data_IF_236162076014
#
_entry.id   IF_236162076014
#
_cell.length_a   1.000
_cell.length_b   1.000
_cell.length_c   1.000
_cell.angle_alpha   90.00
_cell.angle_beta   90.00
_cell.angle_gamma   90.00
#
_symmetry.space_group_name_H-M   'P 1'
#
loop_
_entity.id
_entity.type
_entity.pdbx_description
1 polymer ?
#
# COMPACT_ATOMS: atom_id res chain seq x y z
N UNK A 1 14.69 -3.76 11.84
CA UNK A 1 14.19 -2.22 11.27
C UNK A 1 13.03 -2.81 10.15
N UNK A 2 12.30 -2.47 9.47
CA UNK A 2 10.89 -2.48 8.97
C UNK A 2 11.01 -1.75 7.57
N UNK A 3 10.69 -1.85 6.63
CA UNK A 3 10.33 -1.30 5.40
C UNK A 3 8.96 -0.80 5.02
N UNK A 4 7.99 -0.01 4.87
CA UNK A 4 6.74 0.01 4.48
C UNK A 4 6.71 1.20 3.52
N UNK A 5 6.13 0.47 2.38
CA UNK A 5 6.23 1.42 0.89
C UNK A 5 4.48 0.99 0.88
N UNK A 6 4.46 2.57 0.75
CA UNK A 6 2.67 2.76 0.39
C UNK A 6 2.36 3.42 -0.71
N UNK A 7 1.55 2.49 -1.74
CA UNK A 7 1.40 2.89 -3.07
C UNK A 7 0.21 3.06 -3.22
N UNK A 8 -0.27 4.62 -3.28
CA UNK A 8 -1.81 5.43 -2.77
C UNK A 8 -2.05 5.78 -4.30
N UNK A 9 -3.51 5.13 -4.43
CA UNK A 9 -4.29 5.93 -5.75
C UNK A 9 -4.42 7.39 -5.45
N UNK A 10 -4.24 8.16 -6.21
CA UNK A 10 -4.75 9.73 -6.42
C UNK A 10 -5.93 10.04 -8.08
N UNK A 11 -6.12 8.58 -8.57
CA UNK A 11 -6.46 8.66 -10.37
C UNK A 11 -7.92 9.17 -9.67
N UNK A 12 -8.67 10.27 -10.90
CA UNK A 12 -9.85 10.86 -10.89
C UNK A 12 -11.35 10.44 -10.10
N UNK A 13 -11.24 9.11 -9.87
CA UNK A 13 -12.16 8.36 -8.99
C UNK A 13 -12.60 8.79 -7.57
N UNK A 14 -10.99 8.86 -7.30
CA UNK A 14 -10.72 9.58 -5.52
C UNK A 14 -11.36 11.07 -4.85
N UNK A 15 -11.42 11.51 -6.40
CA UNK A 15 -12.33 13.20 -6.06
C UNK A 15 -13.36 13.02 -4.81
N UNK A 16 -12.93 13.62 -3.94
CA UNK A 16 -13.77 14.15 -2.80
C UNK A 16 -13.43 13.11 -1.75
N UNK A 17 -12.09 12.46 -2.03
CA UNK A 17 -12.19 11.75 -0.42
C UNK A 17 -10.42 12.30 -0.26
N UNK A 18 -9.83 13.04 -0.77
CA UNK A 18 -8.56 13.79 -0.53
C UNK A 18 -8.41 14.19 0.68
N UNK A 19 -9.26 14.76 1.42
CA UNK A 19 -9.31 15.00 3.02
C UNK A 19 -9.09 13.47 3.68
N UNK A 20 -9.78 12.96 3.60
CA UNK A 20 -9.96 11.64 4.11
C UNK A 20 -8.71 10.66 3.89
N UNK A 21 -8.37 10.78 2.80
CA UNK A 21 -6.77 10.07 2.45
C UNK A 21 -5.85 10.50 3.14
N UNK A 22 -5.81 12.55 3.06
CA UNK A 22 -4.86 12.46 3.29
C UNK A 22 -4.76 12.30 5.16
N UNK A 23 -5.87 12.69 5.88
CA UNK A 23 -6.20 12.79 7.37
C UNK A 23 -6.04 11.22 7.97
N UNK A 24 -6.00 9.41 6.79
CA UNK A 24 -5.80 8.40 7.00
C UNK A 24 -4.75 8.43 7.34
N UNK A 25 -4.15 8.50 6.14
CA UNK A 25 -2.87 8.43 6.21
C UNK A 25 -1.98 8.74 7.11
N UNK A 26 -2.14 10.35 7.44
CA UNK A 26 -0.91 11.25 8.43
C UNK A 26 -1.38 10.46 10.13
N UNK A 27 -2.92 10.37 10.58
CA UNK A 27 -3.26 9.27 11.53
C UNK A 27 -2.64 7.99 11.86
N UNK A 28 -2.33 7.37 10.91
CA UNK A 28 -1.37 6.13 10.64
C UNK A 28 -0.42 6.22 10.71
N UNK A 29 0.46 7.36 9.99
CA UNK A 29 2.03 7.32 10.39
C UNK A 29 2.14 7.74 11.85
N UNK A 30 1.27 8.92 12.27
CA UNK A 30 1.37 9.78 13.69
C UNK A 30 1.18 8.33 14.69
N UNK A 31 0.13 7.30 14.36
CA UNK A 31 0.08 6.28 15.20
C UNK A 31 1.26 5.12 15.42
N UNK A 32 1.90 5.14 13.93
CA UNK A 32 3.17 4.09 13.62
C UNK A 32 4.44 4.78 14.52
N UNK A 33 4.32 5.98 14.63
CA UNK A 33 5.99 6.68 15.33
C UNK A 33 5.27 6.40 16.71
N UNK A 34 4.23 6.29 17.19
CA UNK A 34 4.60 5.87 18.92
C UNK A 34 4.63 4.28 18.72
N UNK A 35 4.89 3.52 18.05
CA UNK A 35 5.54 2.25 18.28
C UNK A 35 6.82 1.98 18.22
N UNK A 36 7.43 0.89 18.70
CA UNK A 36 8.64 0.33 19.42
C UNK A 36 9.13 0.18 17.84
N UNK A 37 10.38 0.12 17.87
CA UNK A 37 11.21 -0.40 16.69
C UNK A 37 11.32 0.48 15.43
N UNK A 38 12.34 0.45 14.67
CA UNK A 38 12.37 1.75 13.51
C UNK A 38 12.14 1.16 12.50
N UNK A 39 11.47 2.11 11.68
CA UNK A 39 11.07 2.02 10.25
C UNK A 39 11.47 2.64 9.00
N UNK A 40 11.21 2.06 8.17
CA UNK A 40 11.56 3.44 6.72
C UNK A 40 10.60 3.20 6.20
N UNK A 41 9.87 4.66 5.82
CA UNK A 41 8.41 4.90 4.91
C UNK A 41 8.74 5.34 3.72
N UNK A 42 8.13 4.54 2.90
CA UNK A 42 8.47 5.32 1.12
C UNK A 42 6.79 5.50 0.45
N UNK A 43 6.42 6.37 0.30
CA UNK A 43 5.05 6.71 -0.12
C UNK A 43 4.94 7.27 -1.79
N UNK A 44 4.61 6.42 -2.55
CA UNK A 44 4.07 6.83 -4.17
C UNK A 44 3.08 7.18 -4.02
N UNK A 45 2.66 8.05 -4.77
CA UNK A 45 1.35 8.74 -5.08
C UNK A 45 0.82 8.40 -6.91
N UNK A 46 0.19 7.45 -7.48
CA UNK A 46 0.08 7.47 -8.76
C UNK A 46 -1.28 7.47 -9.38
N UNK A 47 -1.49 8.13 -10.47
CA UNK A 47 -2.58 8.19 -11.88
C UNK A 47 -1.79 7.82 -12.82
N UNK A 48 -2.10 8.75 -13.41
CA UNK A 48 -1.29 8.60 -15.21
C UNK A 48 0.40 8.33 -14.66
N UNK A 49 0.83 8.78 -13.63
CA UNK A 49 2.30 8.68 -13.47
C UNK A 49 2.25 8.84 -11.76
N UNK A 50 3.62 8.40 -11.67
CA UNK A 50 4.14 8.34 -10.34
C UNK A 50 4.86 9.05 -9.83
N UNK A 51 4.36 9.56 -8.29
CA UNK A 51 5.28 10.45 -7.66
C UNK A 51 5.84 9.99 -6.14
N UNK A 52 7.00 9.61 -6.11
CA UNK A 52 7.18 9.63 -4.91
C UNK A 52 7.34 10.77 -4.05
N UNK A 53 6.84 10.70 -3.09
CA UNK A 53 6.85 12.09 -1.91
C UNK A 53 7.81 12.16 -0.44
N UNK A 54 7.52 10.59 -0.38
CA UNK A 54 8.33 9.87 1.00
C UNK A 54 9.75 8.66 0.15
N UNK A 55 10.76 8.67 0.14
CA UNK A 55 11.79 7.49 -0.50
C UNK A 55 12.82 7.54 1.12
N UNK A 56 12.34 6.13 1.38
CA UNK A 56 12.93 5.32 2.66
C UNK A 56 13.31 6.36 3.71
N UNK A 57 12.25 7.34 3.88
CA UNK A 57 12.69 8.03 5.13
C UNK A 57 12.26 7.63 6.47
N UNK A 58 13.17 7.70 7.42
CA UNK A 58 13.03 7.24 8.98
C UNK A 58 11.32 7.67 9.22
N UNK A 59 10.65 6.74 9.82
CA UNK A 59 9.44 6.74 10.12
C UNK A 59 9.18 8.30 10.92
N UNK A 60 10.45 8.61 12.16
CA UNK A 60 10.17 9.66 12.77
C UNK A 60 10.48 11.08 12.03
N UNK A 61 10.80 11.01 10.43
CA UNK A 61 11.37 11.96 9.94
C UNK A 61 10.11 11.97 8.92
N UNK A 62 9.25 11.74 8.78
CA UNK A 62 8.30 11.44 7.56
C UNK A 62 7.18 12.76 7.70
N UNK A 63 7.17 13.98 6.88
CA UNK A 63 6.29 14.95 7.25
C UNK A 63 5.21 14.71 7.16
N UNK A 64 3.76 15.18 7.66
CA UNK A 64 2.25 14.76 7.29
C UNK A 64 2.49 15.41 5.68
N UNK A 65 1.22 14.60 5.10
CA UNK A 65 0.83 14.33 3.59
C UNK A 65 0.03 15.68 3.64
N UNK A 66 -0.07 16.70 3.05
CA UNK A 66 -1.23 17.72 2.41
C UNK A 66 -1.46 17.70 1.42
N UNK A 67 -2.58 18.88 0.98
CA UNK A 67 -3.17 18.93 -0.19
C UNK A 67 -2.04 19.31 -1.18
N UNK A 68 -1.11 19.53 -1.18
CA UNK A 68 -0.28 20.05 -2.21
C UNK A 68 0.42 19.08 -2.78
N UNK A 69 0.62 17.61 -1.92
CA UNK A 69 0.98 16.45 -2.23
C UNK A 69 -0.02 16.09 -2.56
N UNK A 70 -0.83 15.46 -2.14
CA UNK A 70 -2.21 14.77 -2.87
C UNK A 70 -3.50 15.30 -3.18
N UNK A 71 -3.41 15.51 -4.92
CA UNK A 71 -4.53 15.69 -5.10
C UNK A 71 -4.99 15.00 -6.56
N UNK A 72 -6.62 14.44 -6.46
CA UNK A 72 -6.52 13.57 -7.57
C UNK A 72 -6.88 14.79 -8.84
N UNK A 73 -6.15 13.18 -10.30
CA UNK A 73 -6.31 13.49 -11.66
C UNK A 73 -6.11 12.27 -12.32
N UNK A 74 -6.37 12.17 -13.59
CA UNK A 74 -6.14 11.45 -14.36
C UNK A 74 -6.79 9.99 -14.21
N UNK A 75 -6.14 9.04 -15.11
CA UNK A 75 -6.36 7.49 -15.32
C UNK A 75 -5.37 7.01 -13.97
N UNK A 76 -5.55 5.98 -13.96
CA UNK A 76 -4.66 4.52 -12.94
C UNK A 76 -3.50 3.70 -13.59
N UNK A 77 -2.64 4.14 -13.55
CA UNK A 77 -1.84 3.67 -13.72
C UNK A 77 -1.17 2.32 -13.08
N UNK A 78 -1.34 1.31 -11.92
CA UNK A 78 -1.29 0.68 -10.51
C UNK A 78 -0.16 -0.28 -11.53
N UNK A 79 0.32 -0.53 -12.52
CA UNK A 79 1.16 -1.49 -12.82
C UNK A 79 2.55 -0.69 -13.07
N UNK A 80 2.18 0.70 -13.24
CA UNK A 80 3.63 1.12 -13.18
C UNK A 80 4.11 1.37 -12.21
N UNK A 81 2.98 2.25 -11.58
CA UNK A 81 3.10 2.08 -9.72
C UNK A 81 4.03 1.38 -9.00
N UNK A 82 3.20 -0.08 -8.67
CA UNK A 82 3.83 -1.29 -8.22
C UNK A 82 4.73 -1.81 -8.75
N UNK A 83 5.70 -2.21 -9.92
CA UNK A 83 6.25 -2.61 -10.47
C UNK A 83 7.62 -1.55 -10.40
N UNK A 84 7.31 -0.37 -10.42
CA UNK A 84 8.76 1.28 -10.31
C UNK A 84 8.81 0.92 -8.59
N UNK A 85 7.61 0.91 -7.91
CA UNK A 85 8.21 0.78 -6.35
C UNK A 85 9.15 -0.75 -5.99
N UNK A 86 8.47 -1.55 -6.60
CA UNK A 86 9.08 -2.67 -6.51
C UNK A 86 10.82 -3.40 -6.87
N UNK A 87 10.76 -2.56 -8.43
CA UNK A 87 11.99 -2.27 -8.92
C UNK A 87 12.78 -1.61 -8.17
N UNK A 88 12.28 -0.02 -7.41
CA UNK A 88 13.05 0.59 -6.80
C UNK A 88 13.82 0.20 -5.49
N UNK A 89 13.32 -0.29 -4.61
CA UNK A 89 13.45 -1.07 -3.83
C UNK A 89 14.07 -1.95 -3.13
N UNK A 90 13.99 -2.82 -4.44
CA UNK A 90 14.80 -4.47 -4.52
C UNK A 90 16.26 -4.03 -5.08
N UNK A 91 16.43 -2.94 -6.21
CA UNK A 91 17.94 -2.33 -6.11
C UNK A 91 18.20 -2.13 -5.28
N UNK A 92 17.83 -1.02 -4.27
CA UNK A 92 18.28 -0.03 -3.14
C UNK A 92 18.54 -1.96 -2.20
N UNK A 93 18.04 -2.83 -1.81
CA UNK A 93 18.23 -4.06 -1.26
C UNK A 93 19.35 -4.55 -1.68
N UNK A 94 19.33 -5.12 -3.31
CA UNK A 94 20.57 -5.58 -3.83
C UNK A 94 22.16 -5.10 -3.72
N UNK A 95 21.98 -3.63 -3.35
CA UNK A 95 23.12 -3.13 -3.39
C UNK A 95 23.50 -2.63 -2.10
N UNK A 96 22.49 -2.65 -1.56
CA UNK A 96 22.69 -2.09 0.45
C UNK A 96 23.60 -3.08 0.48
N UNK A 97 24.63 -3.12 1.98
CA UNK A 97 25.10 -3.44 3.30
C UNK A 97 23.86 -4.57 3.55
N UNK A 98 24.34 -5.76 3.96
CA UNK A 98 23.33 -6.68 4.81
C UNK A 98 22.71 -6.28 5.74
N UNK A 99 23.43 -5.68 6.66
CA UNK A 99 23.38 -5.01 7.93
C UNK A 99 22.04 -3.96 8.13
N UNK A 100 22.28 -3.12 6.60
CA UNK A 100 21.36 -2.05 5.68
C UNK A 100 20.27 -2.44 5.70
N UNK A 101 19.84 -3.75 5.12
CA UNK A 101 18.53 -4.41 4.53
C UNK A 101 17.59 -4.44 5.90
N UNK A 102 16.24 -4.25 5.40
CA UNK A 102 15.35 -4.25 6.59
C UNK A 102 14.89 -5.93 6.99
N UNK A 103 14.60 -6.16 7.59
CA UNK A 103 14.42 -7.37 7.85
C UNK A 103 12.86 -8.17 7.96
N UNK A 104 11.82 -6.82 7.16
CA UNK A 104 10.53 -6.81 6.60
C UNK A 104 10.59 -5.93 5.70
N UNK A 105 9.80 -6.21 4.95
CA UNK A 105 9.14 -5.38 3.95
C UNK A 105 7.91 -5.03 3.65
N UNK A 106 6.76 -4.64 3.66
CA UNK A 106 5.61 -4.14 3.52
C UNK A 106 5.03 -3.36 2.36
N UNK A 107 4.22 -4.03 1.36
CA UNK A 107 4.03 -3.00 0.40
C UNK A 107 1.98 -2.99 0.75
N UNK A 108 1.83 -1.90 0.98
CA UNK A 108 0.26 -1.75 1.52
C UNK A 108 -0.31 -0.53 -0.37
N UNK A 109 -1.03 -1.20 -0.94
CA UNK A 109 -1.68 -0.88 -2.29
C UNK A 109 -2.93 -0.55 -2.09
N UNK A 110 -3.10 0.85 -2.40
CA UNK A 110 -5.09 1.28 -2.19
C UNK A 110 -5.12 1.81 -3.80
N UNK A 111 -6.30 1.11 -4.10
CA UNK A 111 -7.02 1.91 -5.17
C UNK A 111 -8.52 1.79 -5.45
N UNK A 112 -8.81 2.46 -6.44
CA UNK A 112 -10.83 2.41 -5.93
C UNK A 112 -11.26 2.45 -7.50
N UNK A 113 -10.30 1.52 -8.24
CA UNK A 113 -10.60 1.22 -9.90
C UNK A 113 -9.33 0.12 -10.62
N UNK A 114 -9.68 -0.14 -11.89
CA UNK A 114 -9.32 -0.93 -12.33
C UNK A 114 -7.46 -0.36 -13.20
N UNK A 115 -6.85 -0.72 -13.22
CA UNK A 115 -5.46 -0.73 -14.05
C UNK A 115 -6.39 -0.49 -15.54
N UNK A 116 -5.59 0.89 -15.93
CA UNK A 116 -6.00 1.09 -17.51
C UNK A 116 -5.39 2.19 -18.04
N UNK A 117 -4.06 2.65 -17.48
CA UNK A 117 -3.11 3.31 -17.90
C UNK A 117 -1.73 3.15 -18.08
N UNK A 118 -1.42 2.19 -17.29
CA UNK A 118 0.28 1.49 -17.49
C UNK A 118 0.88 1.18 -18.74
N UNK A 119 1.78 1.62 -19.25
CA UNK A 119 2.99 1.54 -20.08
C UNK A 119 3.68 0.70 -20.08
N UNK A 120 4.10 0.54 -19.19
CA UNK A 120 5.84 0.66 -18.52
C UNK A 120 6.05 -1.26 -18.02
N UNK A 121 4.53 -1.73 -17.49
CA UNK A 121 5.47 -3.04 -16.59
C UNK A 121 3.22 -3.10 -17.30
N UNK A 122 3.29 -4.37 -17.58
CA UNK A 122 2.26 -5.50 -17.61
C UNK A 122 1.90 -6.35 -16.08
N UNK A 123 1.26 -7.06 -16.47
CA UNK A 123 0.65 -8.16 -15.11
C UNK A 123 1.30 -9.52 -14.71
N UNK A 124 1.32 -9.32 -16.43
CA UNK A 124 3.03 -10.71 -15.96
C UNK A 124 4.05 -10.79 -15.19
N UNK A 125 4.80 -9.64 -15.49
CA UNK A 125 5.82 -8.48 -15.14
C UNK A 125 5.94 -8.32 -13.67
N UNK A 126 4.76 -7.81 -13.35
CA UNK A 126 4.24 -7.20 -11.50
C UNK A 126 4.21 -8.84 -11.09
N UNK A 127 3.59 -9.22 -11.54
CA UNK A 127 3.40 -10.73 -10.95
C UNK A 127 4.37 -11.47 -10.46
N UNK A 128 5.44 -11.96 -11.24
CA UNK A 128 6.58 -12.19 -11.63
C UNK A 128 7.72 -11.79 -10.41
N UNK A 129 7.42 -10.12 -10.49
CA UNK A 129 8.47 -9.77 -9.26
C UNK A 129 7.50 -9.93 -7.85
N UNK A 130 6.30 -9.78 -7.95
CA UNK A 130 5.48 -9.98 -6.58
C UNK A 130 6.16 -11.06 -5.74
N UNK A 131 5.63 -12.18 -7.19
CA UNK A 131 6.30 -13.78 -6.49
C UNK A 131 7.47 -14.11 -5.76
N UNK A 132 8.45 -13.68 -6.70
CA UNK A 132 10.22 -13.60 -6.65
C UNK A 132 10.37 -13.18 -5.17
N UNK A 133 9.49 -11.60 -4.95
CA UNK A 133 9.81 -10.78 -3.49
C UNK A 133 9.49 -11.72 -2.92
N UNK A 134 7.96 -12.07 -2.42
CA UNK A 134 7.39 -13.11 -1.60
C UNK A 134 8.29 -14.29 -1.36
N UNK A 135 8.61 -15.26 -2.25
CA UNK A 135 9.63 -16.35 -1.91
C UNK A 135 10.88 -16.37 -1.56
N UNK A 136 11.75 -14.92 -2.05
CA UNK A 136 12.70 -14.86 -1.94
C UNK A 136 13.63 -14.56 -0.41
N UNK A 137 12.86 -13.05 -0.74
CA UNK A 137 13.02 -12.53 0.53
C UNK A 137 12.25 -12.20 1.60
N UNK A 138 10.60 -12.84 1.52
CA UNK A 138 9.67 -12.47 2.21
C UNK A 138 9.07 -11.49 2.68
N UNK A 139 8.58 -10.53 1.66
CA UNK A 139 8.07 -9.53 1.49
C UNK A 139 6.49 -9.85 1.27
N UNK A 140 6.34 -8.92 2.40
CA UNK A 140 4.72 -8.83 2.47
C UNK A 140 3.82 -8.32 1.57
N UNK A 141 2.35 -8.42 0.61
CA UNK A 141 2.08 -7.37 -0.03
C UNK A 141 0.16 -7.34 0.48
N UNK A 142 -0.03 -6.16 0.84
CA UNK A 142 -1.35 -6.04 1.17
C UNK A 142 -2.08 -5.42 -0.24
N UNK A 143 -3.17 -5.91 -0.63
CA UNK A 143 -3.95 -5.13 -1.62
C UNK A 143 -5.26 -4.73 -1.35
N UNK A 144 -5.55 -3.29 -1.20
CA UNK A 144 -7.28 -3.32 -1.25
C UNK A 144 -7.18 -1.92 -1.92
N UNK A 145 -8.81 -2.53 -2.28
CA UNK A 145 -9.70 -2.30 -3.83
C UNK A 145 -11.29 -2.11 -3.28
N UNK A 146 -11.20 -0.70 -4.12
CA UNK A 146 -12.59 0.11 -3.54
C UNK A 146 -13.05 0.17 -5.25
N UNK A 147 -15.06 -0.51 -5.21
CA UNK A 147 -15.28 -0.47 -6.48
C UNK A 147 -14.72 -1.72 -7.56
N UNK A 148 -14.28 -2.45 -6.74
CA UNK A 148 -13.30 -3.35 -8.29
C UNK A 148 -13.90 -4.95 -7.35
N UNK A 149 -13.56 -5.92 -7.98
CA UNK A 149 -13.36 -7.49 -7.18
C UNK A 149 -11.87 -7.30 -7.03
N UNK A 150 -11.17 -6.92 -5.35
CA UNK A 150 -10.26 -7.05 -4.94
C UNK A 150 -9.24 -8.17 -5.33
N UNK A 151 -9.73 -9.25 -4.64
CA UNK A 151 -9.54 -10.55 -4.45
C UNK A 151 -8.94 -10.93 -6.01
N UNK A 152 -9.96 -10.88 -6.81
CA UNK A 152 -9.61 -10.95 -8.53
C UNK A 152 -8.58 -10.50 -9.05
N UNK A 153 -8.84 -9.21 -8.49
CA UNK A 153 -7.42 -8.13 -9.48
C UNK A 153 -6.12 -8.64 -8.60
N UNK A 154 -5.64 -8.56 -7.26
CA UNK A 154 -4.92 -9.12 -7.03
C UNK A 154 -4.34 -10.57 -7.18
N UNK A 155 -5.21 -11.08 -7.21
CA UNK A 155 -5.02 -12.61 -7.98
C UNK A 155 -4.11 -12.76 -9.20
N UNK A 156 -4.42 -11.63 -10.09
CA UNK A 156 -3.91 -11.34 -11.13
C UNK A 156 -2.51 -10.74 -11.04
N UNK A 157 -1.95 -10.05 -9.74
CA UNK A 157 -0.72 -9.80 -9.49
C UNK A 157 -0.18 -10.69 -8.70
N UNK A 158 -1.01 -11.66 -8.52
CA UNK A 158 -0.11 -13.14 -7.72
C UNK A 158 -0.13 -13.03 -6.22
N UNK A 159 -1.49 -11.64 -5.81
CA UNK A 159 -1.47 -11.58 -3.90
C UNK A 159 -2.44 -12.20 -4.15
N UNK A 160 -2.24 -13.59 -2.71
CA UNK A 160 -3.63 -14.26 -2.00
C UNK A 160 -4.65 -13.64 -1.80
N UNK A 161 -5.92 -13.98 -1.98
CA UNK A 161 -6.81 -13.73 -1.81
C UNK A 161 -6.78 -13.30 0.21
N UNK A 162 -6.31 -13.81 1.23
CA UNK A 162 -5.94 -13.41 2.29
C UNK A 162 -5.21 -12.61 2.19
N UNK A 163 -4.66 -11.76 1.82
CA UNK A 163 -4.19 -10.12 1.20
C UNK A 163 -4.66 -9.12 0.71
N UNK A 164 -5.84 -9.51 0.37
CA UNK A 164 -6.42 -8.76 -0.58
C UNK A 164 -8.10 -8.31 0.18
N UNK A 165 -8.40 -7.00 -0.17
CA UNK A 165 -10.09 -7.07 1.03
C UNK A 165 -10.67 -5.64 0.02
N UNK A 166 -12.25 -5.61 -0.22
CA UNK A 166 -12.78 -5.16 -0.90
C UNK A 166 -13.14 -3.92 0.39
N UNK A 167 -12.93 -2.78 0.07
CA UNK A 167 -13.55 -1.38 1.35
C UNK A 167 -14.30 -0.47 0.54
N UNK A 168 -15.25 -0.07 1.36
CA UNK A 168 -15.62 1.00 0.96
C UNK A 168 -15.66 2.63 0.74
N UNK A 169 -15.18 3.05 0.00
CA UNK A 169 -14.99 4.37 -0.87
C UNK A 169 -15.81 5.18 -0.63
N UNK A 170 -15.85 5.97 0.84
CA UNK A 170 -16.35 6.98 1.69
C UNK A 170 -15.80 7.10 2.99
N UNK A 171 -15.90 8.37 3.26
CA UNK A 171 -15.16 8.38 4.30
C UNK A 171 -14.88 7.53 5.99
N UNK A 172 -16.07 7.04 6.13
CA UNK A 172 -16.28 6.12 7.16
C UNK A 172 -15.55 4.67 6.99
N UNK A 173 -15.65 4.29 5.07
CA UNK A 173 -14.85 3.02 5.04
C UNK A 173 -13.11 3.44 5.01
N UNK A 174 -12.79 4.63 4.33
CA UNK A 174 -11.14 4.97 4.19
C UNK A 174 -10.52 5.24 5.78
N UNK A 175 -11.21 5.43 7.07
CA UNK A 175 -10.63 5.63 8.26
C UNK A 175 -10.99 4.15 8.70
N UNK A 176 -11.78 3.69 8.15
CA UNK A 176 -11.43 2.02 8.69
C UNK A 176 -10.39 1.30 8.27
N UNK A 177 -10.23 1.71 6.62
CA UNK A 177 -8.68 1.24 6.02
C UNK A 177 -7.51 1.77 6.69
N UNK A 178 -7.24 2.73 6.73
CA UNK A 178 -5.81 2.77 7.34
C UNK A 178 -6.25 3.02 8.78
N UNK A 179 -7.14 2.52 9.49
CA UNK A 179 -7.06 2.17 11.31
C UNK A 179 -6.81 0.38 11.16
N UNK A 180 -7.29 -0.38 10.30
CA UNK A 180 -6.91 -2.41 10.01
C UNK A 180 -5.40 -1.99 9.65
N UNK A 181 -5.18 -1.25 8.34
CA UNK A 181 -3.65 -0.99 7.70
C UNK A 181 -2.52 -0.83 9.15
N UNK A 182 -2.91 -0.02 10.07
CA UNK A 182 -2.25 0.50 11.20
C UNK A 182 -2.12 -0.71 11.86
N UNK A 183 -2.90 -1.53 12.44
CA UNK A 183 -2.77 -2.83 13.26
C UNK A 183 -1.94 -3.54 12.32
N UNK A 184 -2.29 -3.74 11.13
CA UNK A 184 -1.33 -4.84 10.66
C UNK A 184 0.23 -4.46 10.10
N UNK A 185 0.41 -3.31 9.85
CA UNK A 185 1.64 -2.44 10.20
C UNK A 185 2.59 -2.68 11.40
N UNK A 186 1.62 -2.78 12.56
CA UNK A 186 1.94 -2.94 14.40
C UNK A 186 2.30 -4.83 14.04
N UNK A 187 1.78 -5.51 13.96
CA UNK A 187 1.89 -7.11 13.44
C UNK A 187 3.51 -7.13 12.98
N UNK A 188 3.69 -6.92 11.73
CA UNK A 188 4.77 -6.79 10.75
C UNK A 188 5.92 -6.53 11.58
N UNK A 189 6.07 -5.15 12.27
CA UNK A 189 6.70 -3.99 13.12
C UNK A 189 7.34 -5.31 13.98
N UNK A 190 6.34 -5.85 14.88
CA UNK A 190 6.17 -6.56 16.01
C UNK A 190 7.11 -8.04 15.42
N UNK A 191 7.67 -8.54 14.32
CA UNK A 191 7.47 -9.53 14.05
C UNK A 191 6.69 -10.63 14.30
N UNK A 192 5.35 -10.48 14.08
CA UNK A 192 4.18 -11.35 14.23
C UNK A 192 3.75 -11.67 12.93
N UNK A 193 3.47 -12.72 12.84
CA UNK A 193 2.96 -13.30 11.35
C UNK A 193 1.30 -12.39 11.32
N UNK A 194 1.10 -11.83 9.78
CA UNK A 194 -0.17 -11.54 9.79
C UNK A 194 -1.09 -12.56 9.19
N UNK A 195 -1.87 -12.35 10.58
CA UNK A 195 -3.09 -13.86 10.32
C UNK A 195 -4.11 -13.08 8.93
N UNK A 196 -4.64 -14.11 8.31
CA UNK A 196 -5.78 -14.19 7.59
C UNK A 196 -7.00 -13.28 7.62
N UNK A 197 -6.76 -12.74 9.04
CA UNK A 197 -8.35 -12.33 9.71
C UNK A 197 -7.88 -10.61 10.13
N UNK A 198 -6.75 -10.57 9.66
CA UNK A 198 -6.29 -8.75 9.26
C UNK A 198 -7.23 -7.92 9.06
N UNK A 199 -8.06 -8.53 8.05
CA UNK A 199 -9.42 -7.61 7.01
C UNK A 199 -10.25 -7.49 7.55
N UNK A 200 -10.96 -8.73 8.28
CA UNK A 200 -12.16 -8.95 9.05
C UNK A 200 -12.99 -8.00 9.07
N UNK A 201 -12.96 -7.11 9.83
CA UNK A 201 -13.50 -5.30 9.99
C UNK A 201 -13.94 -4.95 8.77
N UNK A 202 -12.83 -4.47 8.21
CA UNK A 202 -13.04 -4.25 6.49
C UNK A 202 -14.77 -5.07 5.67
N UNK A 203 -14.29 -6.51 5.69
CA UNK A 203 -14.97 -7.24 5.43
C UNK A 203 -16.56 -7.16 5.63
N UNK A 204 -16.12 -7.10 7.00
CA UNK A 204 -17.88 -7.22 7.97
C UNK A 204 -18.38 -5.52 7.96
N UNK A 205 -17.91 -4.42 7.01
CA UNK A 205 -18.55 -3.06 7.37
C UNK A 205 -18.77 -3.45 5.94
N UNK A 206 -18.05 -3.91 5.28
CA UNK A 206 -18.64 -4.19 3.76
C UNK A 206 -19.90 -4.60 3.43
N UNK A 207 -20.22 -6.71 3.85
CA UNK A 207 -20.95 -6.67 4.15
C UNK A 207 -22.39 -6.39 4.80
N UNK A 208 -22.55 -5.76 5.48
CA UNK A 208 -22.86 -4.95 6.48
C UNK A 208 -23.81 -3.64 5.66
N UNK A 209 -22.81 -3.24 5.24
CA UNK A 209 -23.30 -1.81 4.44
C UNK A 209 -23.90 -1.94 3.33
N UNK A 210 -23.47 -3.37 2.44
CA UNK A 210 -23.97 -3.70 1.05
C UNK A 210 -22.72 -3.25 0.15
N UNK A 211 -22.65 -3.82 -0.79
CA UNK A 211 -21.99 -3.39 -2.04
C UNK A 211 -22.22 -2.55 -2.79
#
# INVERSE_FOLDING_TARGET
MTELVFILDRSGSMSGLEADTIGGFNSMIARQKKEAGEALVSTVLFANDSTVIHDRLPLEKVPPMTEKDYFTRGCTALLDAVGGAIHHIGNIHKYARREDVPEKTMFIITTDGYENASRRYDYEMVRRMIERQKEKYGWEFLFLGANIDAAKEAARFGIGADRAVNYKCDEVGMALNYEVISEAVCSVRAARPLSADWKRRIDEDVQRRGR
#
